data_IF_040554263699
#
_entry.id   IF_040554263699
#
_cell.length_a   1.000
_cell.length_b   1.000
_cell.length_c   1.000
_cell.angle_alpha   90.00
_cell.angle_beta   90.00
_cell.angle_gamma   90.00
#
_symmetry.space_group_name_H-M   'P 1'
#
loop_
_entity.id
_entity.type
_entity.pdbx_description
1 polymer ?
#
# COMPACT_ATOMS: atom_id res chain seq x y z
N UNK A 1 -29.80 -1.77 -5.82
CA UNK A 1 -28.54 -2.13 -4.90
C UNK A 1 -27.58 -1.04 -4.41
N UNK A 2 -27.82 -0.70 -3.18
CA UNK A 2 -27.33 -0.24 -1.81
C UNK A 2 -26.00 0.10 -2.54
N UNK A 3 -25.62 1.56 -2.59
CA UNK A 3 -24.08 1.91 -2.57
C UNK A 3 -23.63 2.05 -1.10
N UNK A 4 -22.76 1.27 -0.85
CA UNK A 4 -21.55 1.74 0.33
C UNK A 4 -20.95 2.70 0.03
N UNK A 5 -20.78 3.95 0.97
CA UNK A 5 -20.43 5.46 1.11
C UNK A 5 -19.19 4.96 1.51
N UNK A 6 -17.83 5.47 1.78
CA UNK A 6 -16.84 5.19 2.06
C UNK A 6 -16.33 4.08 2.52
N UNK A 7 -14.75 4.21 3.04
CA UNK A 7 -13.65 2.75 3.25
C UNK A 7 -14.80 1.94 4.45
N UNK A 8 -14.54 0.87 3.97
CA UNK A 8 -14.89 -0.14 5.54
C UNK A 8 -14.04 -0.19 6.72
N UNK A 9 -14.26 0.55 7.80
CA UNK A 9 -13.51 0.52 9.11
C UNK A 9 -13.52 -0.68 9.57
N UNK A 10 -12.07 -1.19 9.73
CA UNK A 10 -12.08 -2.71 9.98
C UNK A 10 -11.63 -2.92 11.20
N UNK A 11 -12.78 -3.25 12.07
CA UNK A 11 -12.83 -3.66 13.48
C UNK A 11 -12.63 -4.49 13.79
N UNK A 12 -11.35 -5.41 13.48
CA UNK A 12 -11.06 -7.19 13.59
C UNK A 12 -9.33 -6.50 14.02
N UNK A 13 -8.99 -7.81 14.72
CA UNK A 13 -7.32 -7.57 15.38
C UNK A 13 -6.53 -7.48 14.24
N UNK A 14 -6.70 -7.70 12.82
CA UNK A 14 -5.89 -7.03 11.43
C UNK A 14 -6.36 -8.04 10.52
N UNK A 15 -6.18 -7.48 9.10
CA UNK A 15 -5.52 -6.32 9.04
C UNK A 15 -6.18 -5.27 9.29
N UNK A 16 -5.41 -3.98 8.74
CA UNK A 16 -5.93 -2.70 9.17
C UNK A 16 -5.79 -2.41 7.77
N UNK A 17 -6.72 -0.56 7.75
CA UNK A 17 -7.22 -0.05 6.29
C UNK A 17 -5.98 0.63 5.81
N UNK A 18 -5.15 0.24 4.68
CA UNK A 18 -4.25 0.72 4.18
C UNK A 18 -4.16 2.40 3.46
N UNK A 19 -4.06 3.07 4.16
CA UNK A 19 -3.43 4.84 3.45
C UNK A 19 -3.07 4.93 2.29
N UNK A 20 -4.45 5.73 1.29
CA UNK A 20 -4.37 6.15 0.13
C UNK A 20 -2.92 5.94 -0.59
N UNK A 21 -1.88 6.42 0.09
CA UNK A 21 -0.68 7.20 -0.77
C UNK A 21 0.16 5.94 -0.87
N UNK A 22 0.33 4.77 0.07
CA UNK A 22 0.41 3.61 0.28
C UNK A 22 -0.37 2.61 -0.86
N UNK A 23 -1.35 2.54 -0.76
CA UNK A 23 -1.83 2.17 -2.42
C UNK A 23 -1.51 2.19 -3.32
N UNK A 24 -1.03 3.39 -3.52
CA UNK A 24 -0.86 4.08 -4.79
C UNK A 24 0.67 3.87 -4.92
N UNK A 25 1.11 3.87 -4.07
CA UNK A 25 2.78 3.39 -4.25
C UNK A 25 3.31 2.07 -4.22
N UNK A 26 2.05 1.22 -3.93
CA UNK A 26 2.13 -0.38 -4.20
C UNK A 26 1.61 -0.64 -5.80
N UNK A 27 1.34 0.06 -6.23
CA UNK A 27 0.93 0.66 -8.04
C UNK A 27 2.00 0.58 -8.55
N UNK A 28 3.42 0.90 -8.61
CA UNK A 28 4.37 1.05 -8.77
C UNK A 28 5.25 -0.34 -9.39
N UNK A 29 5.80 -0.17 -10.47
CA UNK A 29 6.83 -1.24 -10.62
C UNK A 29 7.40 -1.56 -9.90
N UNK A 30 7.66 -2.94 -9.48
CA UNK A 30 9.08 -3.73 -8.47
C UNK A 30 10.25 -3.37 -9.62
N UNK A 31 10.96 -2.98 -8.31
CA UNK A 31 12.55 -2.83 -8.49
C UNK A 31 13.23 -4.09 -8.64
N UNK A 32 14.39 -4.23 -8.81
CA UNK A 32 15.57 -4.65 -8.43
C UNK A 32 16.08 -4.99 -7.74
N UNK A 33 16.23 -5.66 -6.63
CA UNK A 33 16.98 -5.61 -5.84
C UNK A 33 18.18 -5.88 -5.78
N UNK A 34 18.77 -5.68 -6.95
CA UNK A 34 20.57 -5.05 -6.84
C UNK A 34 20.96 -4.15 -8.14
N UNK A 35 19.77 -3.58 -7.99
CA UNK A 35 19.82 -2.08 -8.56
C UNK A 35 19.81 -1.12 -7.57
N UNK A 36 20.69 0.15 -8.52
CA UNK A 36 21.67 1.21 -7.67
C UNK A 36 19.78 2.33 -7.47
N UNK A 37 18.83 1.68 -7.90
CA UNK A 37 17.40 2.38 -7.19
C UNK A 37 16.93 2.03 -5.60
N UNK A 38 17.42 0.52 -5.71
CA UNK A 38 16.80 -0.55 -4.22
C UNK A 38 18.04 -0.33 -3.59
N UNK A 39 19.11 0.28 -3.73
CA UNK A 39 20.48 0.03 -2.74
C UNK A 39 20.22 1.98 -1.98
N UNK A 40 19.52 2.34 -2.91
CA UNK A 40 19.25 3.85 -1.97
C UNK A 40 18.44 3.86 -0.88
N UNK A 41 17.64 2.80 -0.59
CA UNK A 41 16.36 2.40 0.19
C UNK A 41 17.05 1.84 1.25
N UNK A 42 18.59 1.30 1.22
CA UNK A 42 19.06 0.71 2.61
C UNK A 42 20.03 1.55 2.72
N UNK A 43 20.05 2.75 3.53
CA UNK A 43 21.05 3.40 3.58
C UNK A 43 20.01 4.14 4.99
#
# INVERSE_FOLDING_TARGET
MTLHTGRHFLQIPGPTNVPDRVLRAMDMPTLDHRGPEFAELGH
#
